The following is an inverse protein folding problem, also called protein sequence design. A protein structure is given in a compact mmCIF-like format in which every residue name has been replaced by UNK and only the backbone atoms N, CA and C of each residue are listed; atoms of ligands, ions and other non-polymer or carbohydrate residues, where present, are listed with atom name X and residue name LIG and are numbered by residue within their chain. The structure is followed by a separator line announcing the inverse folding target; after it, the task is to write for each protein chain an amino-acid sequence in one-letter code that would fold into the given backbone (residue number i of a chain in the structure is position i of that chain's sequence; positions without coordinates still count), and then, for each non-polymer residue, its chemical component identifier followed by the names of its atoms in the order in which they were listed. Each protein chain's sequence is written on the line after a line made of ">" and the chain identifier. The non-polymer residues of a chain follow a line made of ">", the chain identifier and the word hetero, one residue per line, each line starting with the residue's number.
data_IF_216138912413
#
_entry.id   IF_216138912413
#
_cell.length_a   1.000
_cell.length_b   1.000
_cell.length_c   1.000
_cell.angle_alpha   90.00
_cell.angle_beta   90.00
_cell.angle_gamma   90.00
#
_symmetry.space_group_name_H-M   'P 1'
#
loop_
_entity.id
_entity.type
_entity.pdbx_description
1 polymer ?
#
# COMPACT_ATOMS: atom_id res chain seq x y z
N UNK A 1 -24.71 -11.23 -4.33
CA UNK A 1 -23.09 -11.35 -4.39
C UNK A 1 -22.65 -11.36 -2.85
N UNK A 2 -21.32 -11.54 -2.46
CA UNK A 2 -20.98 -11.61 -1.46
C UNK A 2 -19.97 -10.04 -1.88
N UNK A 3 -20.12 -9.38 -0.26
CA UNK A 3 -19.07 -7.76 -0.84
C UNK A 3 -17.93 -7.96 -1.25
N UNK A 4 -17.23 -9.10 -1.36
CA UNK A 4 -15.77 -9.50 -1.68
C UNK A 4 -15.65 -9.71 -3.18
N UNK A 5 -16.71 -10.13 -3.87
CA UNK A 5 -17.19 -10.37 -5.06
C UNK A 5 -17.50 -9.18 -5.82
N UNK A 6 -18.46 -7.87 -5.01
CA UNK A 6 -18.68 -6.46 -5.48
C UNK A 6 -17.17 -5.82 -5.91
N UNK A 7 -16.50 -5.54 -4.85
CA UNK A 7 -15.23 -4.90 -5.00
C UNK A 7 -14.41 -5.35 -6.02
N UNK A 8 -14.36 -6.79 -5.93
CA UNK A 8 -13.64 -7.23 -7.27
C UNK A 8 -13.80 -6.93 -8.49
N UNK A 9 -15.23 -6.96 -8.67
CA UNK A 9 -15.95 -6.71 -9.91
C UNK A 9 -15.61 -5.14 -10.05
N UNK A 10 -15.84 -3.88 -9.15
CA UNK A 10 -15.61 -2.46 -9.12
C UNK A 10 -13.79 -2.37 -9.93
N UNK A 11 -13.36 -3.33 -8.93
CA UNK A 11 -11.96 -3.27 -9.87
C UNK A 11 -11.68 -4.19 -10.90
N UNK A 12 -12.16 -4.71 -11.82
CA UNK A 12 -11.59 -5.43 -12.65
C UNK A 12 -12.41 -4.34 -13.79
N UNK A 13 -13.44 -3.90 -13.58
CA UNK A 13 -14.11 -2.46 -14.30
C UNK A 13 -13.44 -1.68 -14.32
N UNK A 14 -12.70 -0.50 -13.46
CA UNK A 14 -12.01 0.98 -13.31
C UNK A 14 -11.25 0.47 -14.97
N UNK A 15 -11.86 2.12 -15.45
CA UNK A 15 -10.48 2.06 -16.45
C UNK A 15 -9.73 2.68 -16.39
N UNK A 16 -8.90 2.08 -17.13
CA UNK A 16 -6.99 2.55 -16.72
C UNK A 16 -6.45 4.14 -17.28
N UNK A 17 -5.89 4.67 -16.64
CA UNK A 17 -5.22 5.70 -16.81
C UNK A 17 -6.31 7.04 -16.55
N UNK A 18 -6.36 8.42 -17.35
CA UNK A 18 -6.65 9.61 -16.42
C UNK A 18 -7.95 9.32 -16.56
N UNK A 19 -8.78 8.69 -17.06
CA UNK A 19 -10.50 8.27 -17.19
C UNK A 19 -10.68 7.87 -16.06
N UNK A 20 -9.92 7.10 -15.04
CA UNK A 20 -10.42 5.69 -14.19
C UNK A 20 -9.82 6.23 -13.01
N UNK A 21 -8.31 7.34 -12.69
CA UNK A 21 -7.56 7.37 -11.67
C UNK A 21 -8.91 7.22 -10.13
N UNK A 22 -9.62 8.62 -10.40
CA UNK A 22 -10.17 8.67 -8.94
C UNK A 22 -11.60 7.10 -9.13
N UNK A 23 -11.70 6.97 -9.84
CA UNK A 23 -12.39 5.43 -9.79
C UNK A 23 -11.50 4.69 -9.12
N UNK A 24 -10.40 4.71 -9.80
CA UNK A 24 -9.22 3.30 -9.11
C UNK A 24 -9.03 3.94 -7.46
N UNK A 25 -8.64 4.82 -7.25
CA UNK A 25 -8.10 5.35 -5.71
C UNK A 25 -9.53 5.41 -5.19
N UNK A 26 -10.77 5.74 -5.21
CA UNK A 26 -11.82 4.96 -4.58
C UNK A 26 -11.93 3.57 -4.38
N UNK A 27 -12.00 2.85 -5.52
CA UNK A 27 -12.06 1.25 -5.29
C UNK A 27 -10.77 0.94 -4.68
N UNK A 28 -9.76 1.48 -4.63
CA UNK A 28 -8.30 0.54 -4.09
C UNK A 28 -8.43 0.97 -2.41
N UNK A 29 -9.21 2.36 -2.05
CA UNK A 29 -9.20 2.81 -0.69
C UNK A 29 -10.06 1.99 -0.12
N UNK A 30 -11.07 1.66 -0.70
CA UNK A 30 -12.16 1.02 0.39
C UNK A 30 -12.16 -0.38 0.01
N UNK A 31 -11.11 -0.64 -0.53
CA UNK A 31 -11.09 -2.82 -0.85
C UNK A 31 -9.51 -2.49 0.86
N UNK A 32 -8.96 -1.12 0.63
CA UNK A 32 -7.60 -1.61 1.61
C UNK A 32 -8.23 -0.94 3.75
N UNK A 33 -9.50 -0.33 3.26
CA UNK A 33 -10.36 -0.11 4.21
C UNK A 33 -11.05 -1.38 5.07
N UNK A 34 -11.40 -2.41 3.90
CA UNK A 34 -12.02 -3.60 4.38
C UNK A 34 -11.46 -4.63 4.70
N UNK A 35 -9.95 -4.47 4.23
CA UNK A 35 -9.00 -5.48 4.50
C UNK A 35 -8.50 -5.15 5.99
N UNK A 36 -8.00 -3.91 6.32
CA UNK A 36 -6.92 -3.52 7.51
C UNK A 36 -8.26 -2.72 8.22
N UNK A 37 -9.15 -2.30 8.23
CA UNK A 37 -9.68 -1.56 9.23
C UNK A 37 -10.50 -2.22 9.66
N UNK A 38 -10.34 -2.25 11.42
CA UNK A 38 -9.46 -2.34 12.09
C UNK A 38 -8.37 -3.42 11.56
N UNK A 39 -7.35 -3.89 12.00
CA UNK A 39 -6.68 -2.85 13.21
C UNK A 39 -5.97 -1.37 12.90
N UNK A 40 -6.00 -1.14 11.53
CA UNK A 40 -5.65 0.54 11.34
C UNK A 40 -6.62 1.15 12.18
N UNK A 41 -6.51 1.99 11.78
CA UNK A 41 -7.44 3.03 11.65
C UNK A 41 -7.91 3.43 10.18
N UNK A 42 -9.07 4.34 10.01
CA UNK A 42 -9.79 4.72 9.16
C UNK A 42 -8.41 5.69 8.39
N UNK A 43 -8.79 5.90 6.98
CA UNK A 43 -7.45 6.74 6.62
C UNK A 43 -7.76 7.99 6.36
N UNK A 44 -6.69 8.91 6.83
CA UNK A 44 -6.74 10.53 6.09
C UNK A 44 -6.40 10.26 4.75
N UNK A 45 -7.51 10.48 3.91
CA UNK A 45 -7.68 10.99 2.54
C UNK A 45 -7.21 12.20 1.94
N UNK A 46 -6.31 12.26 0.99
CA UNK A 46 -6.14 13.50 0.18
C UNK A 46 -5.33 14.80 1.14
N UNK A 47 -4.27 13.93 2.26
CA UNK A 47 -4.00 14.65 3.32
C UNK A 47 -2.65 15.61 2.46
N UNK A 48 -3.19 16.74 2.98
CA UNK A 48 -2.03 17.76 2.20
C UNK A 48 -1.10 18.38 3.49
N UNK A 49 0.03 18.78 3.00
CA UNK A 49 1.33 19.40 4.08
C UNK A 49 0.73 20.83 4.34
N UNK A 50 1.22 20.80 5.51
CA UNK A 50 0.97 22.26 5.91
C UNK A 50 1.28 23.39 4.66
N UNK A 51 2.93 23.57 3.79
CA UNK A 51 3.10 23.88 2.68
C UNK A 51 1.77 23.81 1.32
N UNK A 52 0.91 22.74 1.57
CA UNK A 52 -0.12 22.93 0.74
C UNK A 52 0.68 22.06 -0.73
N UNK A 53 1.97 21.88 -1.12
CA UNK A 53 2.91 21.68 -2.05
C UNK A 53 2.85 20.02 -2.35
N UNK A 54 2.47 19.25 -1.05
CA UNK A 54 2.72 17.75 -1.20
C UNK A 54 1.25 17.37 -1.22
N UNK A 55 0.42 16.34 -1.69
CA UNK A 55 -0.26 16.09 -1.11
C UNK A 55 -0.43 14.32 -1.20
N UNK A 56 -0.90 13.81 -0.31
CA UNK A 56 -0.50 12.28 -0.19
C UNK A 56 -2.42 11.85 -0.28
N UNK A 57 -2.47 10.65 -1.43
CA UNK A 57 -3.42 10.16 -1.40
C UNK A 57 -4.05 9.70 -0.42
N UNK A 58 -3.35 8.36 0.57
CA UNK A 58 -3.95 7.86 1.95
C UNK A 58 -3.02 7.78 2.97
N UNK A 59 -3.63 7.78 4.17
CA UNK A 59 -2.49 7.48 4.73
C UNK A 59 -3.46 7.16 6.32
N UNK A 60 -2.82 5.54 6.58
CA UNK A 60 -3.97 4.83 7.65
C UNK A 60 -3.04 4.52 8.79
N UNK A 61 -3.64 5.38 9.88
CA UNK A 61 -2.73 5.23 11.12
C UNK A 61 -2.42 3.62 11.71
N UNK A 62 -1.48 3.52 11.96
CA UNK A 62 -1.31 1.89 12.91
C UNK A 62 -0.93 2.42 13.97
N UNK A 63 -2.03 2.14 15.31
CA UNK A 63 -1.91 2.37 16.46
C UNK A 63 -1.52 1.10 16.79
N UNK A 64 -1.08 -0.19 16.52
CA UNK A 64 -0.39 -1.20 17.00
C UNK A 64 0.74 -1.24 17.81
N UNK A 65 0.65 -0.30 18.64
CA UNK A 65 2.28 -0.89 19.73
C UNK A 65 2.36 -1.51 20.65
N UNK A 66 1.51 -2.30 20.60
CA UNK A 66 1.92 -3.70 21.84
C UNK A 66 1.18 -4.85 21.02
N UNK A 67 1.87 -5.74 21.57
CA UNK A 67 1.38 -6.76 20.87
C UNK A 67 -0.06 -7.56 21.65
N UNK A 68 -0.97 -6.31 21.09
CA UNK A 68 -2.52 -7.06 21.41
C UNK A 68 -2.56 -8.54 20.99
N UNK A 69 -3.11 -9.67 21.70
CA UNK A 69 -3.80 -11.12 21.52
C UNK A 69 -4.51 -11.17 20.35
N UNK A 70 -4.87 -9.96 19.44
CA UNK A 70 -5.57 -10.19 18.04
C UNK A 70 -4.40 -10.99 17.10
N UNK A 71 -4.94 -11.63 16.54
CA UNK A 71 -3.90 -12.10 15.48
C UNK A 71 -3.98 -10.94 14.65
N UNK A 72 -5.35 -9.93 14.04
CA UNK A 72 -5.42 -9.33 13.03
C UNK A 72 -4.08 -8.84 13.00
N UNK A 73 -3.92 -7.84 14.69
CA UNK A 73 -3.08 -6.81 14.73
C UNK A 73 -1.51 -7.28 14.84
N UNK A 74 -1.22 -8.36 14.79
CA UNK A 74 -0.14 -8.85 14.89
C UNK A 74 0.94 -8.45 14.03
N UNK A 75 0.79 -8.66 12.41
CA UNK A 75 1.42 -7.83 11.50
C UNK A 75 1.73 -6.92 11.43
N UNK A 76 0.62 -5.89 11.71
CA UNK A 76 0.94 -4.49 11.90
C UNK A 76 1.65 -4.01 12.92
N UNK A 77 1.50 -4.55 14.22
CA UNK A 77 2.82 -4.25 15.33
C UNK A 77 3.78 -4.23 14.95
N UNK A 78 4.14 -5.92 14.15
CA UNK A 78 5.62 -6.13 13.58
C UNK A 78 6.28 -5.30 12.95
N UNK A 79 5.59 -4.57 11.74
CA UNK A 79 5.61 -3.68 11.17
C UNK A 79 5.81 -2.05 11.57
N UNK A 80 4.86 -1.56 12.82
CA UNK A 80 5.48 -0.77 13.65
C UNK A 80 6.97 -1.01 14.06
N UNK A 81 7.59 -2.16 14.37
CA UNK A 81 8.44 -2.29 15.25
C UNK A 81 9.56 -2.31 14.22
N UNK A 82 9.65 -2.94 12.92
CA UNK A 82 10.66 -3.17 12.52
C UNK A 82 10.54 -1.97 11.33
N UNK A 83 9.71 -0.97 10.92
CA UNK A 83 9.68 0.09 10.03
C UNK A 83 9.26 1.18 10.53
N UNK A 84 9.36 1.37 11.49
CA UNK A 84 8.16 2.48 12.72
C UNK A 84 7.63 2.99 11.94
N UNK A 85 6.52 1.51 11.37
CA UNK A 85 5.77 2.23 10.43
C UNK A 85 3.75 2.85 11.32
N UNK A 86 4.41 4.11 12.17
CA UNK A 86 3.31 4.56 12.46
C UNK A 86 2.23 5.17 11.62
N UNK A 87 2.10 5.26 10.38
CA UNK A 87 1.43 6.06 9.59
C UNK A 87 1.83 5.84 7.86
N UNK A 88 1.08 4.28 7.72
CA UNK A 88 1.25 3.41 6.25
C UNK A 88 0.94 4.80 5.61
N UNK A 89 1.41 4.84 4.37
CA UNK A 89 1.45 5.65 3.06
C UNK A 89 1.26 5.02 2.10
N UNK A 90 -0.08 5.15 1.54
CA UNK A 90 -0.28 4.62 0.46
C UNK A 90 -0.63 5.77 -0.84
N UNK A 91 -0.50 5.04 -2.17
CA UNK A 91 0.07 6.09 -3.34
C UNK A 91 -0.85 5.14 -4.05
N UNK A 92 -1.65 5.60 -5.15
CA UNK A 92 -2.59 5.01 -6.46
C UNK A 92 -1.89 5.29 -7.44
N UNK A 93 -1.92 4.58 -8.62
CA UNK A 93 -0.86 4.63 -9.74
C UNK A 93 -1.85 4.07 -10.62
N UNK A 94 -2.75 4.61 -11.29
CA UNK A 94 -3.70 3.95 -12.52
C UNK A 94 -3.17 4.19 -13.71
N UNK A 95 -2.15 3.52 -14.35
CA UNK A 95 -1.83 3.89 -15.64
C UNK A 95 -2.23 3.04 -17.15
N UNK A 96 -2.56 3.29 -18.23
CA UNK A 96 -2.33 3.27 -19.34
C UNK A 96 -1.23 2.32 -19.83
N UNK A 97 -0.77 3.91 -20.89
CA UNK A 97 0.18 3.30 -22.01
C UNK A 97 1.73 3.50 -20.72
N UNK A 98 1.69 4.32 -20.12
CA UNK A 98 2.42 4.54 -19.41
C UNK A 98 3.18 3.55 -18.53
N UNK A 99 4.17 3.61 -18.12
CA UNK A 99 4.97 2.32 -17.58
C UNK A 99 5.13 3.47 -15.83
N UNK A 100 4.60 2.19 -14.51
CA UNK A 100 5.36 2.61 -13.41
C UNK A 100 6.63 2.50 -13.29
N UNK A 101 7.65 3.58 -13.32
CA UNK A 101 8.82 3.72 -13.25
C UNK A 101 9.32 4.66 -12.02
N UNK A 102 10.85 4.82 -12.23
CA UNK A 102 11.63 5.19 -11.07
C UNK A 102 10.72 6.77 -10.42
N UNK A 103 9.92 7.59 -10.79
CA UNK A 103 9.44 8.61 -10.66
C UNK A 103 8.27 8.26 -9.58
N UNK A 104 7.49 7.26 -9.84
CA UNK A 104 6.50 6.86 -8.97
C UNK A 104 6.87 6.68 -7.65
N UNK A 105 8.36 5.88 -7.67
CA UNK A 105 8.77 5.60 -6.49
C UNK A 105 9.20 6.69 -5.54
N UNK A 106 10.36 7.59 -6.38
CA UNK A 106 10.60 8.75 -5.96
C UNK A 106 9.60 9.37 -5.06
N UNK A 107 8.70 9.41 -6.18
CA UNK A 107 6.99 10.28 -5.43
C UNK A 107 6.78 9.66 -3.89
N UNK A 108 6.50 8.30 -3.85
CA UNK A 108 6.47 7.73 -2.72
C UNK A 108 7.81 8.12 -1.24
N UNK A 109 9.24 7.70 -1.86
CA UNK A 109 10.25 8.26 -0.93
C UNK A 109 10.04 10.26 -0.12
N UNK A 110 9.52 11.29 -1.34
CA UNK A 110 9.47 12.33 -1.19
C UNK A 110 8.39 12.24 0.24
N UNK A 111 7.16 11.79 0.15
CA UNK A 111 6.11 11.94 1.13
C UNK A 111 6.61 10.90 2.36
N UNK A 112 7.80 9.69 2.32
CA UNK A 112 7.88 9.31 3.67
C UNK A 112 9.09 9.86 4.16
N UNK A 113 8.31 10.94 4.93
CA UNK A 113 9.11 12.45 5.78
C UNK A 113 9.30 11.08 7.50
N UNK A 114 10.54 11.58 8.26
CA UNK A 114 10.48 11.10 9.47
C UNK A 114 9.33 10.63 10.54
N UNK A 115 8.51 11.40 10.80
CA UNK A 115 7.09 11.13 10.96
C UNK A 115 5.92 10.16 10.54
N UNK A 116 6.43 9.92 9.29
CA UNK A 116 5.52 8.58 8.58
C UNK A 116 6.12 7.04 8.92
N UNK A 117 7.62 7.18 9.45
CA UNK A 117 7.93 6.02 8.97
C UNK A 117 8.68 5.59 7.79
N UNK A 118 9.12 3.63 8.11
CA UNK A 118 9.67 3.64 6.70
C UNK A 118 9.27 2.93 5.64
N UNK A 119 7.67 2.82 5.91
CA UNK A 119 6.33 2.01 4.47
C UNK A 119 5.82 2.74 4.07
N UNK A 120 6.11 2.44 2.57
CA UNK A 120 5.14 2.83 1.37
C UNK A 120 4.58 1.96 0.85
N UNK A 121 3.22 2.05 0.87
CA UNK A 121 2.52 1.09 -0.19
C UNK A 121 2.19 1.74 -1.50
N UNK A 122 2.52 1.26 -2.93
CA UNK A 122 2.05 1.76 -4.40
C UNK A 122 1.20 0.81 -4.53
N UNK A 123 0.25 1.13 -4.65
CA UNK A 123 -0.71 0.51 -5.29
C UNK A 123 -1.00 0.50 -6.94
N UNK A 124 -0.87 -0.14 -7.48
CA UNK A 124 -0.62 -0.26 -9.09
C UNK A 124 -1.81 -0.63 -10.04
N UNK A 125 -2.41 -0.37 -10.40
CA UNK A 125 -3.27 -0.45 -12.08
C UNK A 125 -2.13 -2.26 -12.70
N UNK A 126 -1.21 -1.93 -13.08
CA UNK A 126 -0.26 -2.75 -13.82
C UNK A 126 1.03 -2.99 -12.77
N UNK A 127 1.52 -4.01 -13.28
CA UNK A 127 3.43 -3.90 -12.68
C UNK A 127 4.20 -3.03 -12.69
N UNK A 128 4.94 -2.67 -12.02
CA UNK A 128 5.83 -1.14 -12.21
C UNK A 128 7.21 -1.94 -12.90
N UNK A 129 7.31 -1.19 -13.90
CA UNK A 129 8.85 -2.01 -14.60
C UNK A 129 9.95 -2.32 -13.54
N UNK A 130 11.08 -2.92 -14.11
CA UNK A 130 12.31 -3.08 -13.29
C UNK A 130 13.32 -2.20 -13.35
N UNK A 131 13.10 -0.73 -13.93
CA UNK A 131 13.99 0.13 -13.04
C UNK A 131 13.05 0.77 -11.97
N UNK A 132 11.72 0.62 -11.27
CA UNK A 132 11.09 1.59 -10.48
C UNK A 132 11.37 0.24 -9.43
N UNK A 133 11.79 -1.07 -9.56
CA UNK A 133 12.54 -2.03 -8.71
C UNK A 133 14.13 -1.92 -8.09
N UNK A 134 14.92 -1.41 -9.08
CA UNK A 134 16.19 -1.44 -9.28
C UNK A 134 15.87 0.07 -8.32
N UNK A 135 15.41 1.22 -8.49
CA UNK A 135 15.19 2.46 -7.78
C UNK A 135 14.64 1.94 -6.12
N UNK A 136 13.79 1.52 -5.96
CA UNK A 136 12.93 0.63 -4.79
C UNK A 136 14.24 0.48 -4.03
N UNK A 137 15.33 -0.76 -4.57
CA UNK A 137 16.49 -1.43 -3.65
C UNK A 137 17.34 -0.23 -3.45
N UNK A 138 17.50 0.94 -4.33
CA UNK A 138 18.64 1.96 -3.79
C UNK A 138 18.18 2.60 -3.07
N UNK A 139 17.15 3.25 -2.80
CA UNK A 139 16.27 3.14 -1.30
C UNK A 139 16.43 2.47 -0.30
N UNK A 140 15.98 1.42 -0.54
CA UNK A 140 16.38 0.65 0.69
C UNK A 140 17.99 0.54 1.06
N UNK A 141 18.93 -0.01 0.35
CA UNK A 141 20.53 0.44 0.84
C UNK A 141 20.33 1.64 1.85
N UNK A 142 19.73 2.86 1.19
CA UNK A 142 20.09 4.42 1.68
C UNK A 142 20.12 4.60 2.57
N UNK A 143 18.42 4.72 2.77
CA UNK A 143 17.41 4.99 3.74
C UNK A 143 17.22 4.09 4.14
N UNK A 144 16.97 2.90 4.26
CA UNK A 144 15.92 1.90 4.97
C UNK A 144 14.90 1.82 4.88
N UNK A 145 13.91 3.04 4.14
CA UNK A 145 12.75 3.06 3.64
C UNK A 145 12.33 1.67 2.54
N UNK A 146 11.09 1.16 2.76
CA UNK A 146 10.52 0.05 2.03
C UNK A 146 9.13 0.58 1.23
N UNK A 147 9.11 0.77 -0.04
CA UNK A 147 8.47 1.02 -0.78
C UNK A 147 7.80 -0.43 -1.62
N UNK A 148 6.68 -0.87 -1.10
CA UNK A 148 6.18 -2.06 -1.27
C UNK A 148 5.08 -1.88 -2.66
N UNK A 149 5.12 -2.55 -3.72
CA UNK A 149 4.34 -2.36 -4.63
C UNK A 149 3.16 -3.50 -4.54
N UNK A 150 1.87 -3.10 -4.73
CA UNK A 150 0.59 -4.17 -4.69
C UNK A 150 -0.09 -4.16 -6.16
N UNK A 151 0.06 -5.15 -6.96
CA UNK A 151 -0.97 -5.10 -7.90
C UNK A 151 -2.13 -5.29 -7.89
N UNK A 152 -3.30 -5.34 -8.69
CA UNK A 152 -4.52 -5.86 -8.93
C UNK A 152 -5.08 -7.36 -8.33
N UNK A 153 -3.99 -8.01 -8.82
CA UNK A 153 -3.61 -9.63 -8.62
C UNK A 153 -3.37 -9.87 -6.99
N UNK A 154 -3.12 -8.96 -6.48
CA UNK A 154 -2.59 -9.04 -5.24
C UNK A 154 -3.61 -8.43 -4.20
N UNK A 155 -4.31 -7.85 -4.63
CA UNK A 155 -5.39 -7.00 -3.97
C UNK A 155 -6.68 -7.86 -3.90
N UNK A 156 -7.20 -8.83 -4.93
CA UNK A 156 -7.69 -9.92 -5.31
C UNK A 156 -7.67 -10.77 -4.28
N UNK A 157 -6.38 -11.19 -4.38
CA UNK A 157 -5.91 -12.61 -3.54
C UNK A 157 -6.29 -12.00 -1.83
N UNK A 158 -5.62 -11.02 -1.52
CA UNK A 158 -6.27 -10.38 -0.03
C UNK A 158 -7.39 -10.34 0.36
N UNK A 159 -8.37 -9.92 -0.66
CA UNK A 159 -10.00 -10.30 -0.67
C UNK A 159 -10.46 -11.49 -0.38
N UNK A 160 -9.93 -12.62 -0.81
CA UNK A 160 -10.38 -13.88 -1.01
C UNK A 160 -9.27 -14.34 0.24
N UNK A 161 -8.48 -13.72 0.77
CA UNK A 161 -7.54 -14.58 1.65
C UNK A 161 -9.05 -13.85 3.02
N UNK A 162 -9.27 -12.67 3.27
CA UNK A 162 -10.65 -12.53 4.07
C UNK A 162 -11.58 -13.04 4.08
N UNK A 163 -12.37 -13.45 2.95
CA UNK A 163 -13.70 -14.15 2.45
C UNK A 163 -13.32 -15.66 3.70
N UNK A 164 -12.06 -16.27 3.26
CA UNK A 164 -11.99 -17.58 3.85
C UNK A 164 -11.64 -17.47 5.29
N UNK A 165 -11.30 -16.29 6.41
CA UNK A 165 -11.01 -16.11 7.28
C UNK A 165 -9.48 -15.99 7.93
N UNK A 166 -8.60 -15.83 6.28
CA UNK A 166 -7.19 -15.70 6.74
C UNK A 166 -6.74 -14.27 6.82
N UNK A 167 -5.67 -14.24 7.60
CA UNK A 167 -5.39 -12.63 7.57
C UNK A 167 -4.88 -11.86 6.49
N UNK A 168 -5.56 -11.11 5.80
CA UNK A 168 -4.57 -10.26 4.85
C UNK A 168 -3.00 -9.68 4.46
N UNK A 169 -3.02 -9.54 5.88
CA UNK A 169 -2.10 -8.73 6.10
C UNK A 169 -0.82 -9.45 6.21
N UNK A 170 -0.64 -10.75 5.87
CA UNK A 170 0.18 -12.23 6.10
C UNK A 170 0.65 -11.77 4.84
N UNK A 171 0.22 -11.23 3.28
CA UNK A 171 0.35 -10.84 2.09
C UNK A 171 0.80 -10.16 2.33
N UNK A 172 0.84 -9.06 2.65
CA UNK A 172 1.96 -7.72 2.74
C UNK A 172 3.65 -7.92 3.86
N UNK A 173 3.43 -9.14 4.70
CA UNK A 173 4.66 -9.39 5.42
C UNK A 173 5.32 -10.39 4.21
N UNK A 174 5.06 -11.21 3.31
CA UNK A 174 5.60 -12.11 2.73
C UNK A 174 6.02 -11.57 0.90
N UNK A 175 5.33 -10.38 0.85
CA UNK A 175 6.05 -9.39 -0.01
C UNK A 175 7.05 -8.45 0.22
N UNK A 176 7.19 -8.13 1.50
CA UNK A 176 7.87 -7.31 1.93
C UNK A 176 9.29 -8.31 2.24
N UNK A 177 9.30 -9.67 2.97
CA UNK A 177 10.31 -10.60 3.07
C UNK A 177 10.84 -11.06 1.79
N UNK A 178 9.48 -11.39 0.33
CA UNK A 178 10.30 -11.55 -0.75
C UNK A 178 11.10 -9.89 -1.20
N UNK A 179 11.08 -9.17 -0.66
CA UNK A 179 11.66 -7.86 -1.18
C UNK A 179 13.44 -8.15 -0.54
N UNK A 180 13.37 -8.45 0.73
CA UNK A 180 14.62 -8.58 1.37
C UNK A 180 15.36 -9.47 1.03
N UNK A 181 14.40 -10.85 0.53
CA UNK A 181 15.27 -12.03 -0.13
C UNK A 181 15.84 -11.47 -1.16
N UNK A 182 15.20 -10.92 -2.36
CA UNK A 182 15.74 -10.17 -3.35
C UNK A 182 16.52 -9.15 -3.41
N UNK A 183 16.65 -8.08 -2.54
CA UNK A 183 17.74 -6.75 -2.23
C UNK A 183 19.33 -7.38 -2.17
N UNK A 184 20.02 -6.71 -3.16
CA UNK A 184 21.66 -7.10 -3.64
C UNK A 184 22.24 -6.07 -2.68
#
# INVERSE_FOLDING_TARGET
>A
MSHVNDLIQQLDNCPLGSAGWATFENVCTEILTFLFVPPLQVPQRQAKTLSEINRRDAIYPNRNITPNGDANSRNWYHLFQELNARLILVEYKNYDITDIGPDEVNCALNYLTNPMGRLAILVCSKDPNRQASIRRNTIYTNDKKVILFINKVQLKEMLLMKERGEDPSDLIIDLIELFYTQHE
#
